data_IF_340322090162
#
_entry.id   IF_340322090162
#
_cell.length_a   1.000
_cell.length_b   1.000
_cell.length_c   1.000
_cell.angle_alpha   90.00
_cell.angle_beta   90.00
_cell.angle_gamma   90.00
#
_symmetry.space_group_name_H-M   'P 1'
#
loop_
_entity.id
_entity.type
_entity.pdbx_description
1 polymer ?
#
# COMPACT_ATOMS: atom_id res chain seq x y z
N UNK A 1 -2.73 30.75 -6.91
CA UNK A 1 -2.16 29.75 -6.44
C UNK A 1 -2.73 28.42 -6.45
N UNK A 2 -2.60 27.53 -7.33
CA UNK A 2 -3.18 26.19 -7.62
C UNK A 2 -2.84 25.55 -6.12
N UNK A 3 -4.10 24.85 -5.27
CA UNK A 3 -3.75 23.93 -3.94
C UNK A 3 -2.91 22.77 -4.75
N UNK A 4 -1.74 22.53 -4.20
CA UNK A 4 -1.24 21.45 -4.16
C UNK A 4 -1.32 20.07 -3.55
N UNK A 5 -2.40 20.33 -2.71
CA UNK A 5 -3.04 19.19 -1.88
C UNK A 5 -4.36 18.61 -2.78
N UNK A 6 -4.85 19.56 -3.44
CA UNK A 6 -6.27 19.31 -4.41
C UNK A 6 -5.79 18.10 -5.35
N UNK A 7 -4.32 17.97 -5.79
CA UNK A 7 -3.58 17.39 -6.93
C UNK A 7 -2.79 15.80 -6.32
N UNK A 8 -3.03 15.94 -4.85
CA UNK A 8 -2.47 14.27 -4.12
C UNK A 8 -3.56 13.43 -4.08
N UNK A 9 -3.01 12.59 -5.18
CA UNK A 9 -4.31 11.65 -5.05
C UNK A 9 -3.89 9.77 -4.54
N UNK A 10 -4.58 9.09 -3.41
CA UNK A 10 -4.47 7.95 -3.27
C UNK A 10 -4.09 6.98 -4.46
N UNK A 11 -3.69 5.97 -4.69
CA UNK A 11 -3.07 5.01 -5.69
C UNK A 11 -5.11 4.76 -5.48
N UNK A 12 -5.00 4.70 -7.49
CA UNK A 12 -6.54 3.91 -7.95
C UNK A 12 -7.02 4.94 -9.12
N UNK A 13 -7.46 6.22 -9.13
CA UNK A 13 -7.91 6.88 -9.54
C UNK A 13 -7.34 7.65 -10.98
N UNK A 14 -6.89 7.10 -12.04
CA UNK A 14 -6.22 7.69 -13.09
C UNK A 14 -7.09 8.52 -13.53
N UNK A 15 -7.91 9.43 -13.14
CA UNK A 15 -8.72 10.76 -13.64
C UNK A 15 -8.38 11.56 -14.00
N UNK A 16 -6.25 11.57 -14.18
CA UNK A 16 -6.01 12.63 -14.74
C UNK A 16 -4.55 12.16 -15.78
N UNK A 17 -4.16 12.69 -17.00
CA UNK A 17 -3.31 12.73 -18.03
C UNK A 17 -1.84 12.74 -16.90
N UNK A 18 -1.34 11.38 -17.67
CA UNK A 18 0.17 11.05 -16.74
C UNK A 18 1.08 12.30 -17.37
N UNK A 19 0.99 12.81 -18.36
CA UNK A 19 2.20 14.07 -18.86
C UNK A 19 1.69 15.14 -18.28
N UNK A 20 0.40 15.35 -18.17
CA UNK A 20 0.32 17.13 -18.48
C UNK A 20 -1.01 17.45 -17.38
N UNK A 21 -1.13 16.42 -16.28
CA UNK A 21 -2.15 16.76 -15.51
C UNK A 21 -3.52 16.60 -15.34
N UNK A 22 -4.04 16.55 -17.18
CA UNK A 22 -5.61 17.35 -17.24
C UNK A 22 -6.64 16.42 -16.63
N UNK A 23 -7.09 16.88 -15.99
CA UNK A 23 -8.54 15.93 -15.40
C UNK A 23 -9.67 15.37 -17.02
N UNK A 24 -9.77 14.26 -16.63
CA UNK A 24 -10.36 13.26 -17.49
C UNK A 24 -12.05 13.24 -16.67
N UNK A 25 -12.90 13.51 -17.64
CA UNK A 25 -14.30 13.46 -17.02
C UNK A 25 -15.56 13.04 -18.27
N UNK A 26 -16.40 12.44 -17.72
CA UNK A 26 -17.32 12.33 -18.64
C UNK A 26 -17.96 13.91 -19.95
N UNK A 27 -17.90 14.91 -20.10
CA UNK A 27 -17.75 16.26 -20.40
C UNK A 27 -16.51 16.82 -20.55
N UNK A 28 -15.31 16.23 -20.16
CA UNK A 28 -14.03 16.95 -20.85
C UNK A 28 -13.03 16.32 -20.93
N UNK A 29 -12.13 15.87 -22.32
CA UNK A 29 -11.44 15.85 -22.63
C UNK A 29 -11.01 13.62 -22.15
N UNK A 30 -11.70 12.99 -23.18
CA UNK A 30 -11.43 11.13 -22.58
C UNK A 30 -10.00 10.99 -22.98
N UNK A 31 -9.45 10.69 -21.80
CA UNK A 31 -8.55 10.33 -21.30
C UNK A 31 -8.07 8.61 -22.18
N UNK A 32 -7.43 8.75 -22.33
CA UNK A 32 -7.10 7.05 -23.12
C UNK A 32 -5.66 6.74 -22.49
N UNK A 33 -5.84 5.21 -22.46
CA UNK A 33 -5.52 4.49 -21.92
C UNK A 33 -3.98 4.09 -23.00
N UNK A 34 -2.96 3.43 -22.77
CA UNK A 34 -2.09 3.64 -23.95
C UNK A 34 -2.19 2.14 -24.21
N UNK A 35 -2.24 1.98 -25.27
CA UNK A 35 -2.31 0.50 -25.91
C UNK A 35 -1.68 -0.50 -25.71
N UNK A 36 -0.59 -0.33 -25.25
CA UNK A 36 0.50 -1.23 -24.76
C UNK A 36 0.66 -1.54 -23.11
N UNK A 37 0.39 -0.93 -22.57
CA UNK A 37 0.36 -1.22 -21.13
C UNK A 37 -1.23 -1.25 -20.17
N UNK A 38 -1.70 -0.35 -21.11
CA UNK A 38 -3.49 -0.48 -20.23
C UNK A 38 -3.09 0.41 -19.06
N UNK A 39 -2.30 1.09 -18.42
CA UNK A 39 -1.65 1.38 -17.27
C UNK A 39 -1.76 3.40 -17.47
N UNK A 40 -0.87 3.56 -18.14
CA UNK A 40 -0.81 4.86 -18.26
C UNK A 40 -2.09 5.52 -18.73
N UNK A 41 -2.37 7.13 -18.38
CA UNK A 41 -3.38 7.29 -19.03
C UNK A 41 -3.65 9.07 -19.60
N UNK A 42 -3.25 8.90 -21.13
CA UNK A 42 -3.02 10.47 -22.01
C UNK A 42 -3.97 10.65 -22.03
N UNK A 43 -4.35 12.59 -22.26
CA UNK A 43 -5.57 13.25 -23.37
C UNK A 43 -5.13 13.37 -24.50
N UNK A 44 -4.11 12.87 -24.94
CA UNK A 44 -3.79 12.90 -26.09
C UNK A 44 -2.30 12.50 -26.84
N UNK A 45 -2.46 11.62 -28.02
CA UNK A 45 -1.13 10.92 -28.65
C UNK A 45 -0.16 12.05 -28.25
N UNK A 46 0.28 13.30 -28.51
CA UNK A 46 1.28 14.13 -28.34
C UNK A 46 1.56 14.08 -26.95
N UNK A 47 1.03 13.94 -25.31
CA UNK A 47 1.33 13.53 -24.10
C UNK A 47 1.79 12.17 -24.05
N UNK A 48 1.22 11.11 -24.75
CA UNK A 48 1.85 9.97 -24.59
C UNK A 48 3.33 9.71 -25.20
N UNK A 49 3.84 10.60 -26.59
CA UNK A 49 4.68 11.10 -26.98
C UNK A 49 5.64 11.63 -26.01
N UNK A 50 5.46 12.85 -25.46
CA UNK A 50 5.76 13.47 -24.40
C UNK A 50 6.77 12.37 -23.15
N UNK A 51 5.38 11.37 -22.93
CA UNK A 51 6.06 11.07 -21.33
C UNK A 51 6.80 9.64 -22.13
N UNK A 52 6.70 9.55 -23.38
CA UNK A 52 7.40 8.24 -23.84
C UNK A 52 8.53 7.98 -23.57
N UNK A 53 9.61 8.70 -23.48
CA UNK A 53 11.26 8.66 -23.12
C UNK A 53 11.01 7.83 -21.36
N UNK A 54 10.40 8.66 -20.52
CA UNK A 54 10.04 8.18 -19.36
C UNK A 54 9.09 6.62 -19.49
N UNK A 55 8.17 7.12 -20.21
CA UNK A 55 6.95 5.61 -20.20
C UNK A 55 7.55 4.29 -20.81
N UNK A 56 8.33 4.23 -21.83
CA UNK A 56 8.83 3.36 -22.56
C UNK A 56 9.54 2.19 -21.34
N UNK A 57 9.98 2.67 -20.45
CA UNK A 57 11.00 2.38 -19.54
C UNK A 57 10.41 0.64 -18.38
N UNK A 58 8.74 1.38 -18.50
CA UNK A 58 7.79 0.31 -18.15
C UNK A 58 6.45 0.55 -18.63
N UNK A 59 6.36 0.76 -20.04
CA UNK A 59 5.44 0.09 -20.98
C UNK A 59 5.56 -1.26 -21.90
N UNK A 60 4.72 -2.10 -21.94
CA UNK A 60 4.29 -3.31 -22.18
C UNK A 60 5.26 -3.61 -23.49
N UNK A 61 5.51 -2.72 -24.21
CA UNK A 61 6.47 -2.96 -25.54
C UNK A 61 7.57 -3.30 -25.64
N UNK A 62 8.59 -3.08 -24.33
CA UNK A 62 10.34 -3.51 -24.16
C UNK A 62 10.41 -4.89 -23.69
N UNK A 63 9.27 -5.66 -22.99
CA UNK A 63 9.77 -6.36 -22.30
C UNK A 63 9.28 -8.02 -23.03
N UNK A 64 8.11 -8.50 -23.99
CA UNK A 64 8.26 -8.87 -25.12
C UNK A 64 8.91 -9.92 -25.31
N UNK A 65 10.03 -9.44 -25.56
CA UNK A 65 11.34 -10.81 -25.38
C UNK A 65 12.34 -10.45 -24.65
N UNK A 66 12.54 -10.46 -23.32
CA UNK A 66 12.81 -10.71 -22.18
C UNK A 66 12.08 -11.43 -21.51
N UNK A 67 12.49 -13.12 -21.17
CA UNK A 67 12.40 -13.42 -20.43
C UNK A 67 12.09 -13.35 -19.00
N UNK A 68 11.06 -13.22 -18.12
CA UNK A 68 11.45 -12.68 -16.89
C UNK A 68 12.66 -13.28 -16.16
N UNK A 69 13.21 -14.22 -16.51
CA UNK A 69 14.60 -15.45 -16.22
C UNK A 69 15.56 -14.12 -16.08
N UNK A 70 15.90 -13.49 -16.75
CA UNK A 70 16.91 -12.48 -16.26
C UNK A 70 16.54 -11.43 -14.98
N UNK A 71 15.66 -11.10 -14.92
CA UNK A 71 15.14 -9.54 -14.06
C UNK A 71 15.12 -10.68 -12.46
N UNK A 72 15.03 -11.83 -12.34
CA UNK A 72 14.94 -13.09 -11.80
C UNK A 72 15.62 -13.54 -10.45
N UNK A 73 16.75 -12.74 -11.32
CA UNK A 73 17.94 -13.18 -10.35
C UNK A 73 18.44 -12.22 -9.59
N UNK A 74 17.59 -11.30 -9.55
CA UNK A 74 18.53 -10.52 -8.48
C UNK A 74 17.05 -10.60 -7.07
N UNK A 75 15.96 -10.86 -7.54
CA UNK A 75 14.91 -11.34 -6.42
C UNK A 75 15.02 -12.74 -6.17
N UNK A 76 16.01 -13.56 -6.55
CA UNK A 76 16.60 -15.24 -5.94
C UNK A 76 17.15 -15.09 -4.56
N UNK A 77 17.05 -13.99 -4.17
CA UNK A 77 17.34 -14.01 -2.62
C UNK A 77 16.17 -14.02 -1.51
N UNK A 78 14.93 -13.77 -2.56
CA UNK A 78 13.64 -13.67 -1.87
C UNK A 78 12.66 -15.00 -2.01
N UNK A 79 13.82 -15.76 -2.90
CA UNK A 79 13.11 -17.60 -2.45
C UNK A 79 12.83 -17.67 -1.39
N UNK A 80 11.19 -17.67 -1.23
CA UNK A 80 10.34 -19.21 -0.81
C UNK A 80 10.61 -19.53 0.43
N UNK A 81 11.67 -18.89 1.39
CA UNK A 81 12.29 -19.69 2.60
C UNK A 81 11.19 -19.38 3.63
N UNK A 82 10.48 -17.91 3.72
CA UNK A 82 9.18 -17.72 4.61
C UNK A 82 7.66 -17.42 3.90
N UNK A 83 7.07 -18.61 2.86
CA UNK A 83 5.88 -18.35 2.38
C UNK A 83 5.73 -19.44 3.48
N UNK A 84 4.03 -19.02 3.91
CA UNK A 84 2.86 -19.58 4.60
C UNK A 84 3.17 -21.37 3.98
N UNK A 85 3.13 -22.56 4.58
CA UNK A 85 2.90 -23.97 5.01
C UNK A 85 1.15 -23.67 3.75
N UNK A 86 1.49 -24.14 2.53
CA UNK A 86 0.09 -24.31 1.10
C UNK A 86 0.14 -22.89 0.50
N UNK A 87 1.17 -22.04 0.67
CA UNK A 87 1.00 -21.12 -0.20
C UNK A 87 2.50 -20.93 -1.52
N UNK A 88 2.47 -20.83 -2.47
CA UNK A 88 3.40 -20.97 -3.78
C UNK A 88 3.75 -19.43 -4.32
N UNK A 89 4.58 -18.91 -4.86
CA UNK A 89 4.78 -18.16 -5.28
C UNK A 89 4.07 -17.87 -6.64
N UNK A 90 3.21 -16.96 -7.12
CA UNK A 90 2.81 -16.70 -8.62
C UNK A 90 3.27 -16.17 -9.31
N UNK A 91 4.98 -15.20 -9.09
CA UNK A 91 5.84 -14.54 -10.06
C UNK A 91 5.58 -14.43 -11.22
N UNK A 92 5.82 -15.64 -11.80
CA UNK A 92 6.04 -16.43 -13.06
C UNK A 92 4.63 -16.43 -13.88
N UNK A 93 3.32 -16.13 -13.15
CA UNK A 93 2.06 -16.50 -13.96
C UNK A 93 2.25 -14.55 -14.71
N UNK A 94 2.92 -13.80 -14.31
CA UNK A 94 3.19 -12.40 -14.63
C UNK A 94 4.10 -12.30 -15.83
N UNK A 95 3.25 -11.78 -16.87
CA UNK A 95 4.18 -11.16 -18.07
C UNK A 95 5.06 -10.48 -18.25
N UNK A 96 4.61 -9.06 -17.11
CA UNK A 96 5.78 -7.61 -17.19
C UNK A 96 5.23 -7.04 -16.38
N UNK A 97 6.72 -6.26 -15.77
CA UNK A 97 6.15 -5.41 -14.91
C UNK A 97 4.74 -4.79 -15.02
N UNK A 98 3.99 -4.08 -16.17
CA UNK A 98 2.79 -3.54 -15.94
C UNK A 98 2.14 -4.72 -15.26
N UNK A 99 1.87 -5.77 -15.71
CA UNK A 99 1.00 -7.26 -14.90
C UNK A 99 1.06 -7.40 -13.91
N UNK A 100 2.15 -7.14 -13.21
CA UNK A 100 2.26 -6.87 -11.89
C UNK A 100 1.58 -5.85 -10.54
N UNK A 101 2.15 -4.76 -11.16
CA UNK A 101 1.04 -3.45 -10.64
C UNK A 101 -0.18 -3.42 -10.77
N UNK A 102 -0.21 -3.90 -11.91
CA UNK A 102 -1.38 -4.28 -12.06
C UNK A 102 -3.03 -4.75 -10.76
N UNK A 103 -2.34 -6.00 -11.09
CA UNK A 103 -2.15 -7.51 -9.87
C UNK A 103 -2.27 -6.82 -8.25
N UNK A 104 -0.89 -6.03 -8.13
CA UNK A 104 -1.07 -5.71 -6.91
C UNK A 104 -2.06 -4.44 -6.65
N UNK A 105 -2.62 -3.39 -7.74
CA UNK A 105 -3.52 -2.41 -7.36
C UNK A 105 -4.36 -2.66 -7.16
N UNK A 106 -5.36 -3.66 -7.65
CA UNK A 106 -6.09 -4.65 -7.24
C UNK A 106 -6.46 -5.23 -5.97
N UNK A 107 -5.48 -5.54 -5.23
CA UNK A 107 -5.13 -5.89 -4.29
C UNK A 107 -5.04 -5.06 -3.37
N UNK A 108 -4.21 -3.73 -3.14
CA UNK A 108 -4.11 -2.55 -2.30
C UNK A 108 -5.36 -1.71 -2.28
N UNK A 109 -6.03 -1.83 -3.43
CA UNK A 109 -7.42 -1.30 -3.33
C UNK A 109 -8.61 -1.95 -2.15
N UNK A 110 -8.40 -3.38 -1.92
CA UNK A 110 -8.98 -3.66 -1.33
C UNK A 110 -8.79 -3.68 0.46
N UNK A 111 -7.68 -3.73 0.34
CA UNK A 111 -6.78 -3.31 1.67
C UNK A 111 -5.86 -1.93 1.82
N UNK A 112 -6.44 -0.89 1.18
CA UNK A 112 -5.84 0.47 1.37
C UNK A 112 -6.01 0.95 2.60
N UNK A 113 -7.00 1.24 3.38
CA UNK A 113 -6.87 1.67 4.84
C UNK A 113 -5.91 0.54 5.67
N UNK A 114 -5.83 -0.56 5.61
CA UNK A 114 -5.22 -1.68 6.42
C UNK A 114 -4.24 -1.51 6.19
N UNK A 115 -3.27 -1.06 5.06
CA UNK A 115 -1.85 -0.80 4.37
C UNK A 115 -1.22 0.67 5.24
N UNK A 116 -2.53 1.33 5.44
CA UNK A 116 -2.12 2.57 5.97
C UNK A 116 -2.28 3.03 7.34
N UNK A 117 -3.24 2.18 7.84
CA UNK A 117 -2.99 2.33 9.34
C UNK A 117 -2.14 1.40 9.84
N UNK A 118 -1.32 0.73 9.04
CA UNK A 118 -0.35 -0.35 9.37
C UNK A 118 0.94 0.22 9.23
N UNK A 119 1.07 1.13 8.11
CA UNK A 119 2.28 2.15 7.65
C UNK A 119 2.49 3.04 9.17
N UNK A 120 1.08 3.31 9.22
CA UNK A 120 1.05 4.32 10.74
C UNK A 120 1.47 4.00 11.98
N UNK A 121 1.12 2.82 12.41
CA UNK A 121 1.22 2.23 13.62
C UNK A 121 2.68 1.60 13.70
N UNK A 122 3.38 1.73 12.78
CA UNK A 122 5.05 1.42 12.40
C UNK A 122 5.70 2.38 12.18
N UNK A 123 5.48 3.52 12.24
CA UNK A 123 5.68 4.65 12.45
C UNK A 123 5.94 5.34 13.70
N UNK A 124 5.25 5.49 14.71
CA UNK A 124 4.37 5.71 15.38
C UNK A 124 5.52 4.42 16.47
N UNK A 125 5.10 3.27 16.68
CA UNK A 125 5.44 2.05 17.26
C UNK A 125 7.47 3.27 17.40
N UNK A 126 8.04 3.10 16.19
CA UNK A 126 9.12 3.85 15.61
C UNK A 126 9.75 4.83 16.32
N UNK A 127 8.88 5.30 16.78
CA UNK A 127 9.07 7.32 16.77
C UNK A 127 9.66 7.66 17.90
N UNK A 128 11.50 8.03 17.15
CA UNK A 128 12.16 8.26 18.09
C UNK A 128 12.74 9.99 17.45
N UNK A 129 13.80 10.62 18.32
CA UNK A 129 13.77 12.18 17.98
C UNK A 129 15.00 11.97 16.61
N UNK A 130 15.15 10.80 15.88
CA UNK A 130 15.97 10.80 15.16
C UNK A 130 14.87 10.28 13.71
N UNK A 131 14.29 9.89 14.00
CA UNK A 131 13.35 9.26 12.80
C UNK A 131 11.95 10.66 12.75
N UNK A 132 11.52 11.12 14.28
CA UNK A 132 11.06 12.33 13.61
C UNK A 132 11.68 13.13 12.74
N UNK A 133 12.78 13.79 13.23
CA UNK A 133 13.78 14.25 11.98
C UNK A 133 13.64 14.01 10.60
N UNK A 134 13.51 12.65 10.50
CA UNK A 134 13.43 11.99 9.00
C UNK A 134 12.46 11.88 8.59
N UNK A 135 11.16 11.92 9.32
CA UNK A 135 9.73 12.04 9.15
C UNK A 135 9.29 13.85 8.26
N UNK A 136 10.45 14.84 9.66
CA UNK A 136 9.95 15.73 9.17
C UNK A 136 10.92 15.91 7.92
N UNK A 137 11.38 15.77 7.46
CA UNK A 137 12.27 15.94 5.77
C UNK A 137 11.51 15.38 4.77
N UNK A 138 10.47 13.95 5.05
CA UNK A 138 10.06 13.41 4.43
C UNK A 138 11.02 12.01 3.48
N UNK A 139 11.60 11.80 4.34
CA UNK A 139 12.79 11.00 4.46
C UNK A 139 12.85 9.46 5.21
N UNK A 140 11.56 9.63 6.19
CA UNK A 140 11.37 8.35 6.97
C UNK A 140 10.17 7.46 5.66
N UNK A 141 11.03 6.05 5.44
CA UNK A 141 10.17 5.27 4.64
C UNK A 141 9.87 3.76 5.54
N UNK A 142 8.33 3.57 4.80
CA UNK A 142 7.53 2.49 5.61
C UNK A 142 8.01 1.52 4.20
N UNK A 143 9.00 0.54 4.72
CA UNK A 143 9.01 -0.81 3.29
C UNK A 143 8.22 -1.73 3.50
N UNK A 144 7.34 -2.61 2.82
CA UNK A 144 6.54 -3.17 2.44
C UNK A 144 6.39 -4.04 1.18
N UNK A 145 7.30 -5.33 1.78
CA UNK A 145 7.53 -6.29 0.83
C UNK A 145 6.86 -7.43 0.43
N UNK A 146 6.07 -7.52 -0.47
CA UNK A 146 4.77 -8.68 -0.74
C UNK A 146 5.40 -9.78 -2.02
N UNK A 147 5.11 -10.94 -1.98
CA UNK A 147 5.16 -11.98 -2.78
C UNK A 147 3.56 -12.11 -3.66
N UNK A 148 3.52 -11.98 -4.59
CA UNK A 148 2.26 -12.50 -5.30
C UNK A 148 2.07 -14.23 -5.07
N UNK A 149 1.08 -14.70 -4.46
CA UNK A 149 0.98 -16.37 -3.94
C UNK A 149 -0.43 -16.44 -4.21
N UNK A 150 -0.36 -18.32 -4.56
CA UNK A 150 -1.43 -19.07 -4.99
C UNK A 150 -1.64 -19.99 -3.49
N UNK A 151 -2.84 -20.57 -3.42
CA UNK A 151 -2.84 -21.14 -2.30
C UNK A 151 -3.02 -22.69 -3.10
N UNK A 152 -2.15 -23.91 -2.56
CA UNK A 152 -2.69 -25.37 -2.63
C UNK A 152 -3.97 -25.59 -3.03
N UNK A 153 -5.13 -25.11 -2.58
CA UNK A 153 -6.64 -25.67 -2.18
C UNK A 153 -7.33 -23.96 -2.89
N UNK A 154 -8.03 -23.74 -3.45
CA UNK A 154 -8.97 -22.58 -3.90
C UNK A 154 -9.35 -22.06 -2.80
N UNK A 155 -8.49 -21.12 -2.66
CA UNK A 155 -8.90 -20.13 -1.69
C UNK A 155 -10.44 -19.72 -1.66
N UNK A 156 -11.59 -19.22 -1.04
CA UNK A 156 -12.44 -18.94 -0.88
C UNK A 156 -12.76 -17.34 -0.85
N UNK A 157 -11.56 -17.03 -0.46
CA UNK A 157 -11.55 -15.26 -0.40
C UNK A 157 -11.10 -14.80 -1.47
N UNK A 158 -10.98 -15.26 -2.62
CA UNK A 158 -10.81 -14.21 -3.73
C UNK A 158 -9.19 -13.54 -3.62
N UNK A 159 -9.56 -12.34 -4.96
CA UNK A 159 -8.02 -11.54 -4.86
C UNK A 159 -7.26 -10.93 -3.54
N UNK A 160 -8.38 -10.96 -2.46
CA UNK A 160 -8.18 -9.95 -1.33
C UNK A 160 -6.76 -11.13 -0.26
N UNK A 161 -6.52 -12.14 -0.95
CA UNK A 161 -5.60 -13.18 -0.22
C UNK A 161 -4.21 -13.64 -1.15
N UNK A 162 -4.25 -12.84 -2.69
CA UNK A 162 -3.65 -13.09 -3.66
C UNK A 162 -2.37 -12.86 -3.67
N UNK A 163 -1.81 -11.58 -1.96
CA UNK A 163 -0.20 -11.66 -1.87
C UNK A 163 -0.12 -11.55 -0.38
N UNK A 164 1.59 -11.61 -0.21
CA UNK A 164 1.70 -12.31 1.35
C UNK A 164 2.45 -11.38 1.40
N UNK A 165 2.16 -10.26 2.44
CA UNK A 165 3.14 -9.45 3.13
C UNK A 165 4.10 -9.62 4.14
N UNK A 166 5.44 -9.62 3.88
CA UNK A 166 6.31 -9.89 4.74
C UNK A 166 6.63 -8.81 6.02
N UNK A 167 7.01 -9.06 6.84
CA UNK A 167 7.56 -7.96 7.93
C UNK A 167 8.07 -7.07 7.76
N UNK A 168 7.16 -5.30 7.59
CA UNK A 168 7.52 -4.15 7.17
C UNK A 168 8.59 -3.98 8.02
N UNK A 169 9.43 -2.99 7.16
CA UNK A 169 10.53 -2.25 7.52
C UNK A 169 10.98 -0.37 7.80
N UNK A 170 11.11 -0.25 8.42
CA UNK A 170 11.32 1.37 8.34
C UNK A 170 13.05 1.44 7.99
N UNK A 171 13.50 2.77 6.92
CA UNK A 171 14.63 2.86 6.47
C UNK A 171 14.30 4.34 6.82
N UNK A 172 15.70 4.89 6.17
CA UNK A 172 16.01 6.38 5.35
C UNK A 172 16.56 6.23 4.14
N UNK A 173 15.49 7.27 3.68
CA UNK A 173 15.49 7.37 1.77
C UNK A 173 17.57 7.04 1.88
N UNK A 174 18.41 7.65 2.67
CA UNK A 174 19.50 7.74 2.34
C UNK A 174 20.02 6.18 2.03
N UNK A 175 19.38 5.24 3.24
CA UNK A 175 19.61 3.64 3.18
C UNK A 175 19.37 3.14 1.98
N UNK A 176 18.03 3.55 0.93
CA UNK A 176 17.64 3.02 0.27
C UNK A 176 18.95 3.72 -1.31
N UNK A 177 18.91 4.53 -1.08
CA UNK A 177 19.70 5.19 -2.08
C UNK A 177 21.25 4.55 -2.91
N UNK A 178 21.99 3.32 -2.31
CA UNK A 178 22.58 2.66 -2.70
C UNK A 178 21.63 1.44 -4.09
N UNK A 179 20.42 1.58 -4.03
CA UNK A 179 19.67 0.97 -5.17
C UNK A 179 19.70 1.25 -5.99
N UNK A 180 19.96 1.31 -7.54
CA UNK A 180 19.65 1.97 -8.84
C UNK A 180 18.29 2.44 -9.05
N UNK A 181 17.22 1.41 -8.47
CA UNK A 181 16.09 1.51 -8.98
C UNK A 181 15.40 2.25 -8.21
N UNK A 182 15.76 2.38 -6.82
CA UNK A 182 15.28 3.25 -5.68
C UNK A 182 15.57 4.93 -6.06
N UNK A 183 16.96 4.85 -6.38
CA UNK A 183 17.89 6.09 -6.63
C UNK A 183 17.11 6.59 -7.84
N UNK A 184 16.65 5.92 -8.68
CA UNK A 184 16.53 6.94 -10.28
C UNK A 184 14.85 7.31 -9.70
N UNK A 185 13.66 6.54 -9.27
CA UNK A 185 12.24 6.82 -8.90
C UNK A 185 12.65 7.99 -7.87
N UNK A 186 13.47 8.12 -6.86
CA UNK A 186 13.44 8.94 -5.80
C UNK A 186 13.73 10.33 -6.48
N UNK A 187 15.03 10.55 -6.99
CA UNK A 187 15.77 11.25 -7.45
C UNK A 187 14.27 12.39 -8.19
N UNK A 188 13.39 11.71 -9.45
CA UNK A 188 12.32 12.63 -9.86
C UNK A 188 11.03 12.57 -9.25
N UNK A 189 11.25 12.32 -7.81
CA UNK A 189 9.86 12.65 -6.86
C UNK A 189 10.37 13.76 -6.07
N UNK A 190 11.13 13.35 -5.62
CA UNK A 190 11.83 14.35 -4.18
C UNK A 190 11.51 15.71 -4.52
N UNK A 191 11.39 16.61 -5.71
CA UNK A 191 11.18 17.72 -5.43
C UNK A 191 9.85 18.27 -5.46
N UNK A 192 8.74 17.15 -6.01
CA UNK A 192 7.55 17.54 -5.44
C UNK A 192 6.92 17.12 -4.32
N UNK A 193 7.92 16.55 -4.12
CA UNK A 193 7.22 15.59 -2.09
C UNK A 193 7.55 17.14 -1.35
N UNK A 194 8.45 17.39 -1.66
CA UNK A 194 9.16 18.71 -0.57
C UNK A 194 8.50 19.47 -0.65
N UNK A 195 7.43 20.37 -1.90
CA UNK A 195 6.44 20.99 -1.97
C UNK A 195 4.98 20.49 -1.47
N UNK A 196 4.75 19.31 -1.74
CA UNK A 196 3.29 18.48 -1.02
C UNK A 196 3.87 18.82 1.04
N UNK A 197 5.42 18.28 1.35
CA UNK A 197 5.42 18.49 2.93
C UNK A 197 4.95 19.45 3.37
N UNK A 198 5.86 20.77 2.80
CA UNK A 198 5.70 22.25 2.99
C UNK A 198 4.44 22.63 2.84
N UNK A 199 3.30 22.02 1.81
CA UNK A 199 1.94 22.47 1.76
C UNK A 199 1.37 22.23 3.32
N UNK A 200 1.68 20.99 3.50
CA UNK A 200 0.85 20.46 4.94
C UNK A 200 1.67 21.02 5.90
N UNK A 201 2.66 21.66 6.31
CA UNK A 201 3.19 22.03 7.07
C UNK A 201 2.40 23.18 7.43
N UNK A 202 2.26 24.00 6.42
CA UNK A 202 1.79 25.39 6.54
C UNK A 202 0.24 25.56 6.77
N UNK A 203 -0.43 24.43 6.20
CA UNK A 203 -1.58 24.16 6.88
C UNK A 203 -2.11 23.80 7.81
N UNK A 204 -1.33 22.83 8.59
CA UNK A 204 -1.68 22.06 9.40
C UNK A 204 -1.03 22.48 10.85
N UNK A 205 -0.10 23.25 10.42
CA UNK A 205 1.05 23.56 11.69
C UNK A 205 1.91 22.55 12.69
N UNK A 206 2.02 22.28 13.96
CA UNK A 206 2.33 22.12 15.09
C UNK A 206 1.62 20.36 14.92
N UNK A 207 0.53 20.36 14.62
CA UNK A 207 -0.34 18.86 14.13
C UNK A 207 0.22 17.87 13.31
N UNK A 208 1.00 18.02 12.38
CA UNK A 208 1.57 17.99 11.09
C UNK A 208 3.17 17.45 11.54
N UNK A 209 3.41 16.08 11.65
CA UNK A 209 4.67 15.93 12.03
C UNK A 209 6.00 15.71 10.85
N UNK A 210 4.73 15.46 9.63
CA UNK A 210 6.00 15.23 8.31
C UNK A 210 5.35 14.03 7.39
N UNK A 211 6.06 14.04 6.70
CA UNK A 211 5.05 13.02 5.18
C UNK A 211 6.49 11.79 5.32
N UNK A 212 5.60 10.66 5.18
CA UNK A 212 6.30 9.46 4.96
C UNK A 212 6.16 8.94 3.22
N UNK A 213 6.69 8.08 2.91
CA UNK A 213 6.11 6.88 1.60
C UNK A 213 6.07 5.75 2.24
N UNK A 214 5.28 5.17 1.87
CA UNK A 214 5.19 3.61 1.78
C UNK A 214 5.82 3.19 0.70
N UNK A 215 6.41 2.37 0.15
CA UNK A 215 7.14 1.66 -0.83
C UNK A 215 6.60 0.52 -0.61
N UNK A 216 6.07 -0.05 -1.90
CA UNK A 216 5.66 -1.26 -1.64
C UNK A 216 6.49 -1.86 -2.86
N UNK A 217 7.38 -3.22 -2.26
CA UNK A 217 8.23 -3.59 -3.63
C UNK A 217 7.35 -4.89 -3.74
N UNK A 218 7.08 -5.61 -4.80
CA UNK A 218 6.07 -5.95 -5.40
C UNK A 218 6.66 -7.14 -6.63
N UNK A 219 7.92 -7.77 -6.58
CA UNK A 219 7.84 -8.75 -7.27
C UNK A 219 9.29 -8.37 -8.54
N UNK A 220 8.95 -7.57 -9.05
CA UNK A 220 9.75 -6.80 -10.40
C UNK A 220 9.54 -5.03 -10.54
N UNK A 221 8.78 -4.49 -9.44
CA UNK A 221 8.31 -3.41 -9.11
C UNK A 221 8.87 -2.56 -7.91
N UNK A 222 8.45 -1.64 -8.07
CA UNK A 222 8.41 -0.35 -6.48
C UNK A 222 7.35 0.30 -7.08
N UNK A 223 6.05 0.53 -6.04
CA UNK A 223 5.05 1.54 -5.92
C UNK A 223 5.18 2.46 -5.09
N UNK A 224 5.16 3.77 -5.05
CA UNK A 224 5.11 4.84 -4.33
C UNK A 224 4.13 5.31 -4.17
N UNK A 225 3.84 5.11 -2.32
CA UNK A 225 2.67 6.60 -1.62
C UNK A 225 3.35 6.79 -0.63
N UNK A 226 2.99 8.50 -0.99
CA UNK A 226 3.30 9.14 0.30
C UNK A 226 2.56 8.99 0.94
N UNK A 227 2.08 9.62 2.34
CA UNK A 227 1.03 9.55 3.49
C UNK A 227 1.73 11.25 4.12
N UNK A 228 0.57 12.00 4.42
CA UNK A 228 0.96 13.04 5.73
C UNK A 228 0.68 12.20 6.66
N UNK A 229 1.77 12.13 7.93
CA UNK A 229 1.97 11.84 8.81
C UNK A 229 1.57 13.16 9.99
N UNK A 230 0.29 13.14 10.90
CA UNK A 230 0.10 13.78 11.99
C UNK A 230 0.48 13.12 13.17
N UNK A 231 0.92 13.79 13.90
CA UNK A 231 1.22 13.24 15.50
C UNK A 231 -0.18 13.39 16.86
N UNK A 232 0.44 12.59 17.16
CA UNK A 232 -0.68 12.80 18.56
C UNK A 232 -1.03 13.47 19.00
N UNK A 233 -1.95 13.82 19.48
CA UNK A 233 -2.04 15.58 20.56
C UNK A 233 -1.48 15.14 21.86
N UNK A 234 -0.83 14.23 22.19
CA UNK A 234 0.14 14.08 23.22
C UNK A 234 1.37 13.39 22.70
N UNK A 235 2.42 13.92 22.10
CA UNK A 235 3.42 13.27 21.68
C UNK A 235 3.90 12.11 22.51
N UNK A 236 4.31 12.36 23.85
CA UNK A 236 5.00 11.42 24.77
C UNK A 236 4.27 10.20 25.19
N UNK A 237 2.62 10.27 24.72
CA UNK A 237 1.66 9.12 24.46
C UNK A 237 2.29 7.99 24.08
N UNK A 238 3.46 8.38 22.98
CA UNK A 238 4.16 7.02 21.95
C UNK A 238 4.95 6.40 23.04
N UNK A 239 5.49 7.32 24.05
CA UNK A 239 7.09 6.74 24.62
C UNK A 239 6.42 5.56 25.84
N UNK A 240 5.16 5.29 26.06
CA UNK A 240 4.70 4.46 27.24
C UNK A 240 4.16 3.50 26.79
N UNK A 241 5.14 2.51 27.27
CA UNK A 241 4.62 1.10 27.17
C UNK A 241 3.01 0.45 26.85
N UNK A 242 2.41 0.79 27.83
CA UNK A 242 1.06 0.22 26.95
C UNK A 242 0.37 0.63 25.95
N UNK A 243 1.04 2.13 25.36
CA UNK A 243 0.59 2.47 23.94
C UNK A 243 1.75 1.77 23.13
N UNK A 244 3.02 1.52 23.35
CA UNK A 244 3.78 0.33 22.26
C UNK A 244 3.21 -1.01 22.37
N UNK A 245 2.52 -1.42 23.60
CA UNK A 245 1.93 -2.89 23.20
C UNK A 245 0.53 -2.41 22.55
N UNK A 246 0.07 -1.46 22.47
CA UNK A 246 -1.49 -1.51 22.04
C UNK A 246 -1.51 -1.21 19.99
N UNK A 247 -0.26 -0.50 19.73
CA UNK A 247 0.45 -0.58 18.45
C UNK A 247 1.14 -1.48 17.81
N UNK A 248 1.59 -2.40 18.64
CA UNK A 248 2.00 -3.39 18.08
C UNK A 248 1.53 -4.75 17.89
N UNK A 249 0.02 -4.78 19.25
CA UNK A 249 -0.90 -5.67 18.51
C UNK A 249 -1.99 -5.48 18.17
N UNK A 250 -1.87 -3.92 17.78
CA UNK A 250 -2.78 -3.22 16.27
C UNK A 250 -2.33 -3.67 14.90
N UNK A 251 -0.94 -3.33 14.74
CA UNK A 251 -0.18 -3.62 13.72
C UNK A 251 -0.26 -4.97 13.18
N UNK A 252 0.22 -6.02 14.60
CA UNK A 252 -0.06 -7.33 14.06
C UNK A 252 -1.26 -7.84 13.86
N UNK A 253 -2.32 -7.55 13.85
CA UNK A 253 -3.35 -7.51 13.84
C UNK A 253 -3.94 -7.21 12.20
N UNK A 254 -3.65 -5.99 11.63
CA UNK A 254 -3.77 -5.69 10.67
C UNK A 254 -2.99 -6.49 9.69
N UNK A 255 -1.52 -6.70 9.73
CA UNK A 255 -0.98 -7.87 8.97
C UNK A 255 -1.29 -9.09 8.80
N UNK A 256 -2.26 -10.20 9.80
CA UNK A 256 -2.87 -11.18 9.86
C UNK A 256 -3.89 -10.83 9.22
N UNK A 257 -4.75 -9.89 8.62
CA UNK A 257 -5.88 -9.39 8.22
C UNK A 257 -5.65 -9.07 6.77
N UNK A 258 -4.16 -8.78 6.52
CA UNK A 258 -4.13 -8.79 4.70
C UNK A 258 -3.59 -10.01 4.74
N UNK A 259 -2.84 -10.80 5.28
CA UNK A 259 -2.25 -12.42 5.01
C UNK A 259 -3.20 -13.56 5.22
N UNK A 260 -4.26 -13.20 5.77
CA UNK A 260 -5.26 -13.89 5.70
C UNK A 260 -6.79 -13.59 4.53
N UNK A 261 -6.44 -12.53 3.63
CA UNK A 261 -7.75 -11.88 3.09
C UNK A 261 -8.44 -11.37 3.88
N UNK A 262 -8.48 -10.89 4.86
CA UNK A 262 -9.74 -10.58 5.72
C UNK A 262 -9.54 -8.85 5.65
N UNK A 263 -10.70 -8.09 4.47
CA UNK A 263 -10.93 -7.41 4.12
C UNK A 263 -11.66 -6.32 5.44
N UNK A 264 -10.72 -4.69 5.78
CA UNK A 264 -11.78 -4.49 6.61
C UNK A 264 -12.56 -3.38 6.54
N UNK A 265 -13.54 -3.20 6.31
CA UNK A 265 -14.46 -1.97 6.17
C UNK A 265 -14.97 -1.17 7.00
N UNK A 266 -15.13 0.15 7.41
CA UNK A 266 -16.03 1.12 8.10
C UNK A 266 -17.49 0.99 7.58
N UNK A 267 -18.41 0.90 8.22
CA UNK A 267 -19.77 0.39 7.79
C UNK A 267 -19.93 2.29 6.67
N UNK A 268 -19.30 3.32 7.29
CA UNK A 268 -19.88 4.22 7.10
C UNK A 268 -18.51 5.18 7.29
N UNK A 269 -17.90 6.01 6.26
CA UNK A 269 -16.94 6.90 6.03
C UNK A 269 -16.37 7.70 7.38
N UNK A 270 -17.49 7.66 8.32
CA UNK A 270 -16.87 8.42 9.69
C UNK A 270 -16.22 7.79 11.21
N UNK A 271 -16.58 6.48 10.91
CA UNK A 271 -16.63 5.27 11.31
C UNK A 271 -14.65 4.67 12.10
N UNK A 272 -14.54 5.21 13.32
CA UNK A 272 -13.02 4.41 13.83
C UNK A 272 -13.09 2.68 13.36
N UNK A 273 -14.02 2.17 13.84
CA UNK A 273 -14.24 0.79 13.72
C UNK A 273 -14.70 0.12 12.40
N UNK A 274 -13.65 -0.85 12.48
CA UNK A 274 -14.13 -0.98 10.68
C UNK A 274 -14.29 -2.43 10.43
N UNK A 275 -15.62 -3.18 10.20
CA UNK A 275 -16.04 -4.23 10.06
C UNK A 275 -15.11 -5.17 9.34
N UNK A 276 -15.09 -6.37 10.22
CA UNK A 276 -14.62 -7.73 9.00
C UNK A 276 -15.77 -8.06 7.82
N UNK A 277 -14.73 -8.29 6.86
CA UNK A 277 -15.89 -8.94 6.11
C UNK A 277 -14.86 -9.66 4.67
N UNK A 278 -15.20 -10.40 4.29
CA UNK A 278 -14.68 -11.53 3.22
C UNK A 278 -15.28 -10.75 1.78
N UNK A 279 -14.65 -11.36 0.36
CA UNK A 279 -14.61 -11.38 -0.87
C UNK A 279 -15.67 -12.26 -1.46
N UNK A 280 -16.78 -11.80 -2.19
CA UNK A 280 -17.58 -13.29 -2.56
C UNK A 280 -17.46 -12.85 -3.62
N UNK A 281 -17.44 -13.91 -5.16
CA UNK A 281 -17.79 -13.92 -6.20
C UNK A 281 -19.26 -13.93 -6.31
N UNK A 282 -19.78 -12.81 -6.85
CA UNK A 282 -21.30 -12.45 -7.93
C UNK A 282 -21.14 -12.88 -8.97
N UNK A 283 -21.91 -13.82 -9.77
CA UNK A 283 -21.81 -13.73 -11.19
C UNK A 283 -23.59 -13.12 -11.55
N UNK A 284 -23.41 -12.09 -12.33
CA UNK A 284 -24.44 -11.78 -13.47
C UNK A 284 -24.85 -11.89 -14.58
N UNK A 285 -25.09 -12.65 -15.04
CA UNK A 285 -24.98 -13.22 -16.26
C UNK A 285 -24.11 -13.74 -16.71
N UNK A 286 -23.33 -12.74 -17.67
CA UNK A 286 -21.55 -13.48 -17.94
C UNK A 286 -20.49 -12.57 -17.12
N UNK A 287 -21.05 -11.19 -16.72
CA UNK A 287 -20.00 -10.98 -15.67
C UNK A 287 -19.91 -11.11 -14.21
N UNK A 288 -18.81 -11.61 -14.16
CA UNK A 288 -18.27 -11.80 -12.43
C UNK A 288 -17.94 -10.70 -11.91
N UNK A 289 -17.85 -10.25 -10.61
CA UNK A 289 -17.55 -9.13 -9.77
C UNK A 289 -17.24 -9.79 -8.70
N UNK A 290 -15.72 -9.11 -7.66
CA UNK A 290 -15.93 -9.66 -6.38
C UNK A 290 -16.80 -8.78 -5.24
N UNK A 291 -17.96 -8.95 -4.38
CA UNK A 291 -18.56 -8.14 -3.61
C UNK A 291 -17.95 -8.54 -2.22
N UNK A 292 -17.61 -7.59 -1.30
CA UNK A 292 -17.33 -7.29 0.09
C UNK A 292 -18.72 -8.04 0.86
N UNK A 293 -18.54 -8.56 1.80
CA UNK A 293 -19.93 -9.46 2.69
C UNK A 293 -19.25 -9.29 4.09
N UNK A 294 -19.86 -8.59 5.42
CA UNK A 294 -19.32 -8.54 6.50
C UNK A 294 -19.30 -10.20 7.36
N UNK A 295 -18.51 -10.04 7.61
CA UNK A 295 -18.47 -11.63 8.70
C UNK A 295 -19.23 -11.47 10.11
N UNK A 296 -20.12 -12.25 10.74
CA UNK A 296 -20.71 -11.77 11.56
C UNK A 296 -20.12 -11.16 12.77
N UNK A 297 -20.80 -10.29 13.59
CA UNK A 297 -20.31 -9.53 14.85
C UNK A 297 -19.52 -10.30 15.85
N UNK A 298 -19.90 -11.17 16.20
CA UNK A 298 -19.35 -12.88 16.89
C UNK A 298 -18.32 -12.91 16.78
N UNK A 299 -17.46 -12.87 15.39
CA UNK A 299 -16.61 -13.78 14.50
C UNK A 299 -15.22 -12.69 15.18
N UNK A 300 -15.27 -11.29 15.63
CA UNK A 300 -14.06 -10.91 16.18
C UNK A 300 -12.96 -11.58 16.91
N UNK A 301 -13.65 -12.58 17.82
CA UNK A 301 -12.86 -13.76 18.69
C UNK A 301 -12.17 -14.51 17.50
N UNK A 302 -13.08 -14.90 16.60
CA UNK A 302 -12.88 -15.89 15.98
C UNK A 302 -11.51 -15.28 14.68
N UNK A 303 -11.32 -14.24 14.27
CA UNK A 303 -10.95 -13.15 13.10
C UNK A 303 -9.52 -13.51 14.02
N UNK A 304 -9.46 -12.78 15.43
CA UNK A 304 -8.42 -12.65 16.36
C UNK A 304 -7.47 -14.13 16.80
N UNK A 305 -8.39 -15.12 16.78
CA UNK A 305 -7.89 -16.54 16.77
C UNK A 305 -7.41 -17.23 15.75
N UNK A 306 -7.33 -16.60 14.70
CA UNK A 306 -6.94 -17.52 13.16
C UNK A 306 -5.85 -16.19 12.69
N UNK A 307 -5.83 -15.03 13.24
CA UNK A 307 -4.39 -14.19 13.23
C UNK A 307 -3.60 -14.69 13.66
N UNK A 308 -3.67 -14.78 15.41
CA UNK A 308 -3.05 -15.02 16.68
C UNK A 308 -2.04 -16.18 15.80
N UNK A 309 -3.01 -17.49 15.37
CA UNK A 309 -2.42 -18.77 15.18
C UNK A 309 -1.53 -18.20 14.01
N UNK A 310 -1.56 -18.18 12.98
CA UNK A 310 -0.88 -17.62 11.65
C UNK A 310 -0.15 -16.87 11.87
N UNK A 311 0.16 -15.78 12.87
CA UNK A 311 1.12 -15.32 13.13
C UNK A 311 2.12 -15.33 14.25
N UNK A 312 1.98 -16.47 14.78
CA UNK A 312 2.78 -16.75 16.53
C UNK A 312 2.31 -15.73 17.05
N UNK A 313 2.02 -14.74 16.90
CA UNK A 313 1.82 -13.40 18.57
C UNK A 313 1.08 -13.41 18.98
N UNK A 314 1.50 -13.54 20.16
CA UNK A 314 0.59 -13.23 21.33
C UNK A 314 0.28 -11.94 21.70
N UNK A 315 -0.84 -11.04 21.47
CA UNK A 315 -1.63 -9.70 22.35
C UNK A 315 -1.33 -9.91 23.40
N UNK A 316 -0.97 -8.41 23.53
CA UNK A 316 -0.05 -7.96 25.00
C UNK A 316 -0.66 -7.06 26.00
N UNK A 317 -1.76 -5.92 24.93
CA UNK A 317 -2.48 -5.02 25.34
C UNK A 317 -3.63 -5.05 26.56
N UNK A 318 -4.24 -6.49 26.08
CA UNK A 318 -5.59 -6.86 26.38
C UNK A 318 -6.61 -6.54 25.73
N UNK A 319 -5.92 -5.83 24.68
CA UNK A 319 -7.04 -4.97 23.95
C UNK A 319 -8.37 -6.00 22.76
N UNK A 320 -9.29 -6.01 22.42
CA UNK A 320 -9.73 -6.50 21.67
C UNK A 320 -9.18 -5.61 20.25
N UNK A 321 -9.81 -6.30 18.95
CA UNK A 321 -9.54 -5.70 17.85
C UNK A 321 -10.58 -4.09 17.48
N UNK A 322 -11.71 -4.09 17.81
CA UNK A 322 -12.39 -2.50 18.16
C UNK A 322 -11.75 -2.08 18.90
N UNK A 323 -11.48 -2.30 20.27
CA UNK A 323 -10.66 -1.41 21.21
C UNK A 323 -9.30 -0.84 20.42
N UNK A 324 -8.70 -1.88 19.86
CA UNK A 324 -7.38 -1.05 18.80
C UNK A 324 -7.32 -0.44 17.99
N UNK A 325 -8.68 -0.69 16.98
CA UNK A 325 -9.15 0.42 16.49
C UNK A 325 -10.00 1.62 16.54
N UNK A 326 -10.35 1.80 18.32
CA UNK A 326 -10.55 3.01 18.40
C UNK A 326 -9.82 3.70 19.44
N UNK A 327 -8.39 3.45 20.10
CA UNK A 327 -7.26 3.26 20.33
C UNK A 327 -6.97 4.40 19.29
N UNK A 328 -6.30 4.09 18.65
CA UNK A 328 -5.48 4.19 17.15
C UNK A 328 -6.04 5.43 16.79
N UNK A 329 -7.58 5.58 16.55
CA UNK A 329 -8.38 6.81 16.05
C UNK A 329 -7.99 7.79 17.20
N UNK A 330 -7.23 7.63 18.06
CA UNK A 330 -7.80 8.31 19.76
C UNK A 330 -6.29 8.86 19.64
N UNK A 331 -5.08 8.59 19.50
CA UNK A 331 -3.86 9.46 19.28
C UNK A 331 -3.98 10.58 18.53
#
# INVERSE_FOLDING_TARGET
MDDPLKNFRPLGDSTQCDTCGAKGGKQQNRLRKCSGCSLAVYCSKECQKKAWSTHKLWCRTRDCGTKPNSVIGEWAHMRAIDLPTGCTSRIEEFSCRASVIADFHEYSDYHRRTLEHMALSLLFLSMTPSNAELLRRGELLVLMDLTPIKTTKPSPRGPAHSWFLYLPQLRSAQDELARPEFASAWTAQAPQTQIVNDAYRERFGSAYGGSSFIIYRVGIAQEFQQIPVFLPKDPDVLSKASTKDALNDYFRFLMGCLNCGVVLRPPNDNEAVALPGELHLVKTGSKETWTWRPVPVQAWSEVQRVISYCSGYTPKSGMSPPQLMKFFASL
#
